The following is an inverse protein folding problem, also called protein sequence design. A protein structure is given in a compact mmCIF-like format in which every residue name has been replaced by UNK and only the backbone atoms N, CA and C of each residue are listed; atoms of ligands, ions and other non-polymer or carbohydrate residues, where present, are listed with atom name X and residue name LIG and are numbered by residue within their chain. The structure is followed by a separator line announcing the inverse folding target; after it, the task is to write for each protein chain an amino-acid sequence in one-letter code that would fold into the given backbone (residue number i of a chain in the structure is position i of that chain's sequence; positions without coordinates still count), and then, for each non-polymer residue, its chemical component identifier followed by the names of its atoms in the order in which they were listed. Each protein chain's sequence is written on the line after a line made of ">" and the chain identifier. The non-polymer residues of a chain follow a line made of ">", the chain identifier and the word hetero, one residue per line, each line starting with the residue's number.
data_IF_329989178367
#
_entry.id   IF_329989178367
#
_cell.length_a   1.000
_cell.length_b   1.000
_cell.length_c   1.000
_cell.angle_alpha   90.00
_cell.angle_beta   90.00
_cell.angle_gamma   90.00
#
_symmetry.space_group_name_H-M   'P 1'
#
loop_
_entity.id
_entity.type
_entity.pdbx_description
1 polymer ?
#
# COMPACT_ATOMS: atom_id res chain seq x y z
N UNK A 1 -4.66 12.73 -4.11
CA UNK A 1 -4.43 12.42 -2.82
C UNK A 1 -3.36 12.22 -2.26
N UNK A 2 -3.15 13.08 -1.45
CA UNK A 2 -1.57 13.17 -0.80
C UNK A 2 -1.87 12.31 0.25
N UNK A 3 -0.19 11.08 -0.67
CA UNK A 3 0.56 10.19 -0.19
C UNK A 3 1.71 10.59 1.10
N UNK A 4 1.76 11.61 0.97
CA UNK A 4 3.13 12.08 2.08
C UNK A 4 3.07 12.30 2.93
N UNK A 5 3.05 11.36 3.91
CA UNK A 5 2.81 11.12 5.57
C UNK A 5 2.34 9.83 6.08
N UNK A 6 2.05 8.95 5.09
CA UNK A 6 1.21 7.64 5.02
C UNK A 6 2.65 6.85 6.16
N UNK A 7 2.09 6.30 6.67
CA UNK A 7 3.13 5.33 7.37
C UNK A 7 2.90 3.74 6.47
N UNK A 8 4.22 3.26 6.32
CA UNK A 8 4.58 2.03 5.62
C UNK A 8 4.49 2.41 4.40
N UNK A 9 4.48 3.37 3.96
CA UNK A 9 4.92 3.20 2.07
C UNK A 9 6.55 4.34 2.33
N UNK A 10 7.24 4.21 1.35
CA UNK A 10 8.25 5.18 0.16
C UNK A 10 7.70 5.11 -1.05
N UNK A 11 8.52 6.65 -1.39
CA UNK A 11 8.37 6.72 -2.67
C UNK A 11 9.88 6.93 -3.13
N UNK A 12 10.24 6.37 -3.74
CA UNK A 12 11.94 6.51 -4.53
C UNK A 12 11.89 6.37 -6.24
N UNK A 13 12.44 7.41 -7.05
CA UNK A 13 12.37 8.07 -7.79
C UNK A 13 13.02 6.33 -8.80
N UNK A 14 14.05 5.58 -8.18
CA UNK A 14 14.80 4.95 -9.00
C UNK A 14 14.19 3.37 -8.23
N UNK A 15 12.71 3.17 -7.78
CA UNK A 15 12.15 2.22 -7.71
C UNK A 15 10.85 2.22 -8.26
N UNK A 16 10.54 1.45 -9.26
CA UNK A 16 8.93 1.37 -9.95
C UNK A 16 8.71 2.85 -10.57
N UNK A 17 9.29 2.99 -10.82
CA UNK A 17 9.23 4.37 -11.71
C UNK A 17 9.14 5.78 -10.93
N UNK A 18 9.37 6.08 -10.06
CA UNK A 18 8.58 6.58 -8.39
C UNK A 18 7.29 6.29 -8.06
N UNK A 19 7.00 5.20 -8.51
CA UNK A 19 5.53 5.04 -7.72
C UNK A 19 5.72 4.69 -6.19
N UNK A 20 4.81 4.95 -4.98
CA UNK A 20 4.49 4.55 -3.57
C UNK A 20 4.55 3.21 -3.48
N UNK A 21 5.71 2.34 -3.04
CA UNK A 21 5.40 0.91 -2.63
C UNK A 21 5.92 0.81 -1.08
N UNK A 22 5.27 -0.14 -0.95
CA UNK A 22 5.28 -0.80 0.84
C UNK A 22 6.90 -0.69 0.96
N UNK A 23 7.11 -0.28 2.65
CA UNK A 23 8.18 -0.18 2.84
C UNK A 23 9.48 -0.81 2.80
N UNK A 24 10.95 -1.40 2.83
CA UNK A 24 11.90 -2.10 1.92
C UNK A 24 11.24 -3.16 0.95
N UNK A 25 9.96 -3.20 0.23
CA UNK A 25 10.12 -3.95 -0.85
C UNK A 25 9.60 -2.40 -1.94
N UNK A 26 9.65 -3.85 -3.38
CA UNK A 26 9.18 -3.25 -4.88
C UNK A 26 7.92 -3.49 -4.82
N UNK A 27 6.76 -3.93 -4.08
CA UNK A 27 5.34 -4.28 -4.06
C UNK A 27 4.91 -2.61 -4.39
N UNK A 28 4.14 -2.08 -5.66
CA UNK A 28 3.34 -1.00 -5.38
C UNK A 28 2.34 -0.53 -4.23
N UNK A 29 1.53 -0.28 -3.94
CA UNK A 29 0.67 0.47 -2.97
C UNK A 29 -0.34 0.25 -3.69
N UNK A 30 -0.51 0.36 -5.43
CA UNK A 30 -1.29 0.45 -6.38
C UNK A 30 -1.68 -1.44 -6.30
N UNK A 31 -1.16 -2.46 -6.15
CA UNK A 31 -1.20 -3.74 -6.10
C UNK A 31 -2.21 -4.35 -5.40
N UNK A 32 -1.92 -3.76 -4.17
CA UNK A 32 -3.19 -3.96 -3.03
C UNK A 32 -4.29 -3.54 -3.37
N UNK A 33 -4.76 -2.88 -3.97
CA UNK A 33 -5.98 -2.54 -4.17
C UNK A 33 -6.52 -3.18 -5.05
N UNK A 34 -5.45 -3.45 -6.38
CA UNK A 34 -5.71 -4.02 -7.09
C UNK A 34 -5.97 -5.30 -6.78
N UNK A 35 -5.58 -5.77 -6.27
CA UNK A 35 -5.82 -7.38 -5.70
C UNK A 35 -7.40 -7.44 -4.38
N UNK A 36 -7.18 -6.58 -3.71
CA UNK A 36 -8.65 -6.43 -3.37
C UNK A 36 -9.80 -6.13 -4.12
N UNK A 37 -9.82 -5.07 -5.18
CA UNK A 37 -11.20 -5.09 -6.43
C UNK A 37 -11.09 -6.19 -6.67
N UNK A 38 -10.42 -7.51 -7.30
CA UNK A 38 -10.36 -8.43 -7.51
C UNK A 38 -10.72 -9.54 -6.52
N UNK A 39 -11.17 -9.17 -5.54
CA UNK A 39 -11.72 -10.33 -4.85
C UNK A 39 -11.13 -10.50 -3.34
N UNK A 40 -9.11 -10.37 -3.94
CA UNK A 40 -9.04 -10.83 -2.80
C UNK A 40 -9.28 -10.62 -1.32
N UNK A 41 -8.74 -11.17 -0.42
CA UNK A 41 -8.60 -10.53 1.18
C UNK A 41 -7.42 -10.15 1.45
N UNK A 42 -7.23 -9.46 2.38
CA UNK A 42 -6.09 -8.98 2.53
C UNK A 42 -4.55 -9.73 3.02
N UNK A 43 -5.10 -11.22 3.35
CA UNK A 43 -4.44 -12.09 4.37
C UNK A 43 -3.43 -13.14 2.98
N UNK A 44 -4.69 -13.09 1.96
CA UNK A 44 -4.07 -13.69 0.95
C UNK A 44 -3.03 -12.95 -0.15
N UNK A 45 -3.34 -11.48 -0.10
CA UNK A 45 -2.36 -10.28 -0.25
C UNK A 45 -0.98 -10.24 0.29
N UNK A 46 -0.77 -10.95 1.34
CA UNK A 46 -0.05 -10.27 2.50
C UNK A 46 0.99 -12.17 2.37
N UNK A 47 -0.19 -13.50 1.56
CA UNK A 47 0.49 -14.37 1.28
C UNK A 47 1.45 -14.33 0.12
N UNK A 48 0.65 -13.80 -0.63
CA UNK A 48 1.61 -13.63 -1.95
C UNK A 48 2.51 -12.46 -2.37
N UNK A 49 3.12 -11.64 -1.42
CA UNK A 49 3.61 -10.67 -0.71
C UNK A 49 4.35 -10.48 0.04
N UNK A 50 5.38 -11.65 0.70
CA UNK A 50 5.26 -11.89 2.42
C UNK A 50 6.41 -11.44 2.51
N UNK A 51 7.06 -10.18 1.55
CA UNK A 51 7.73 -9.17 2.28
C UNK A 51 7.12 -7.98 2.86
N UNK A 52 5.63 -7.98 2.30
CA UNK A 52 4.52 -6.49 2.59
C UNK A 52 4.47 -7.33 4.06
N UNK A 53 4.82 -6.13 5.01
CA UNK A 53 4.37 -6.01 6.69
C UNK A 53 2.68 -5.89 7.01
N UNK A 54 1.83 -6.83 7.32
CA UNK A 54 0.96 -6.95 7.48
C UNK A 54 0.58 -5.17 8.32
N UNK A 55 1.50 -4.88 9.54
CA UNK A 55 1.27 -3.20 9.94
C UNK A 55 0.90 -2.36 8.69
N UNK A 56 2.10 -2.46 7.99
CA UNK A 56 2.06 -1.18 6.89
C UNK A 56 1.17 -1.34 5.52
N UNK A 57 0.49 -2.77 5.63
CA UNK A 57 -0.95 -2.63 4.78
C UNK A 57 -1.97 -2.20 5.09
N UNK A 58 -1.73 -2.72 6.52
CA UNK A 58 -2.96 -1.84 7.45
C UNK A 58 -2.90 -0.04 7.62
N UNK A 59 -2.21 0.18 7.96
CA UNK A 59 -1.90 1.88 7.55
C UNK A 59 -2.03 2.16 6.48
N UNK A 60 -1.70 1.59 5.03
CA UNK A 60 -2.25 2.16 3.64
C UNK A 60 -3.94 2.16 3.88
N UNK A 61 -4.46 1.32 4.48
CA UNK A 61 -5.85 1.01 3.95
C UNK A 61 -6.63 2.13 4.78
N UNK A 62 -5.91 2.19 6.31
CA UNK A 62 -6.39 3.37 7.60
C UNK A 62 -6.11 4.72 6.87
N UNK A 63 -5.40 4.92 6.07
CA UNK A 63 -4.89 6.15 5.25
C UNK A 63 -6.05 6.69 4.40
N UNK A 64 -6.21 5.39 2.94
CA UNK A 64 -7.40 5.34 2.79
C UNK A 64 -8.56 5.92 2.91
N UNK A 65 -9.08 5.13 3.95
CA UNK A 65 -10.06 5.63 4.96
C UNK A 65 -10.58 7.08 5.50
N UNK A 66 -9.18 7.81 6.21
CA UNK A 66 -8.83 8.83 6.71
C UNK A 66 -9.42 10.14 5.37
N UNK A 67 -8.71 9.80 4.09
CA UNK A 67 -8.74 10.92 3.19
C UNK A 67 -10.47 10.48 2.73
N UNK A 68 -11.51 9.79 3.21
CA UNK A 68 -12.87 10.03 3.03
C UNK A 68 -13.46 10.74 3.77
N UNK A 69 -12.40 11.59 4.41
CA UNK A 69 -13.51 11.86 5.68
C UNK A 69 -12.84 13.76 5.46
N UNK A 70 -11.94 14.16 4.79
CA UNK A 70 -11.51 15.23 4.41
C UNK A 70 -12.36 15.78 2.90
N UNK A 71 -13.94 15.98 2.91
CA UNK A 71 -14.77 16.62 1.78
C UNK A 71 -15.88 17.57 3.03
#
# INVERSE_FOLDING_TARGET
>A
MNWKGCPGIQQNPNICGGEYTFLETRVPVRALFENLRDGAKLYDFLEWFPGVSEKDARHVLKWMEKSLQEF
#
